data_IF_707823186730
#
_entry.id   IF_707823186730
#
_cell.length_a   1.000
_cell.length_b   1.000
_cell.length_c   1.000
_cell.angle_alpha   90.00
_cell.angle_beta   90.00
_cell.angle_gamma   90.00
#
_symmetry.space_group_name_H-M   'P 1'
#
loop_
_entity.id
_entity.type
_entity.pdbx_description
1 polymer ?
#
# COMPACT_ATOMS: atom_id res chain seq x y z
N UNK A 1 11.60 2.81 18.60
CA UNK A 1 10.21 2.77 19.95
C UNK A 1 9.76 1.65 20.07
N UNK A 2 9.39 1.63 21.23
CA UNK A 2 8.74 0.90 21.89
C UNK A 2 7.21 0.15 20.67
N UNK A 3 7.42 -0.77 20.62
CA UNK A 3 6.10 -1.39 19.72
C UNK A 3 4.72 -1.14 20.54
N UNK A 4 3.67 -0.24 20.05
CA UNK A 4 2.47 0.28 21.05
C UNK A 4 1.79 -0.78 20.98
N UNK A 5 1.60 -1.77 20.19
CA UNK A 5 0.86 -2.76 19.50
C UNK A 5 0.98 -4.41 20.64
N UNK A 6 2.44 -4.03 21.23
CA UNK A 6 2.78 -5.25 21.76
C UNK A 6 2.00 -5.67 23.00
N UNK A 7 1.91 -6.90 23.39
CA UNK A 7 1.67 -7.64 24.54
C UNK A 7 2.51 -7.77 25.12
N UNK A 8 3.91 -8.65 24.53
CA UNK A 8 4.98 -8.45 25.05
C UNK A 8 6.65 -7.76 24.96
N UNK A 9 6.24 -6.77 24.69
CA UNK A 9 7.22 -5.78 25.12
C UNK A 9 8.78 -5.93 23.90
N UNK A 10 7.93 -6.27 22.71
CA UNK A 10 8.64 -6.22 21.10
C UNK A 10 8.87 -5.41 20.85
N UNK A 11 10.18 -4.80 20.35
CA UNK A 11 10.44 -3.27 19.77
C UNK A 11 10.22 -3.32 17.98
N UNK A 12 9.92 -2.64 17.74
CA UNK A 12 9.32 -2.24 16.29
C UNK A 12 10.88 -2.86 15.37
N UNK A 13 11.82 -2.45 16.21
CA UNK A 13 13.18 -3.51 15.60
C UNK A 13 13.12 -4.68 14.89
N UNK A 14 12.40 -5.39 15.99
CA UNK A 14 12.31 -6.81 15.70
C UNK A 14 11.51 -6.91 14.68
N UNK A 15 10.61 -6.32 14.48
CA UNK A 15 9.47 -6.69 13.36
C UNK A 15 9.96 -6.25 12.36
N UNK A 16 11.15 -6.35 11.92
CA UNK A 16 11.71 -6.05 10.71
C UNK A 16 11.88 -7.53 9.56
N UNK A 17 11.69 -7.15 8.63
CA UNK A 17 11.62 -8.49 7.46
C UNK A 17 13.27 -9.25 7.74
N UNK A 18 14.34 -8.49 7.95
CA UNK A 18 15.48 -9.43 8.34
C UNK A 18 15.65 -9.92 9.47
N UNK A 19 14.54 -9.87 10.28
CA UNK A 19 15.25 -10.47 11.87
C UNK A 19 13.82 -11.40 11.69
N UNK A 20 12.70 -11.58 11.08
CA UNK A 20 11.90 -12.50 11.48
C UNK A 20 11.80 -13.50 9.76
N UNK A 21 12.42 -13.45 8.91
CA UNK A 21 12.30 -13.96 7.39
C UNK A 21 13.18 -15.76 7.98
N UNK A 22 14.29 -15.55 8.77
CA UNK A 22 14.82 -17.04 8.75
C UNK A 22 14.48 -17.70 9.97
N UNK A 23 13.23 -17.43 11.14
CA UNK A 23 12.47 -18.12 11.98
C UNK A 23 12.12 -19.73 11.42
N UNK A 24 11.87 -20.26 12.49
CA UNK A 24 11.44 -21.34 12.17
C UNK A 24 9.92 -21.34 12.00
N UNK A 25 9.23 -22.34 11.20
CA UNK A 25 8.00 -21.76 10.62
C UNK A 25 6.92 -21.38 11.98
N UNK A 26 6.62 -22.07 13.25
CA UNK A 26 6.01 -21.92 14.38
C UNK A 26 6.20 -20.36 14.75
N UNK A 27 7.78 -20.28 15.24
CA UNK A 27 8.03 -18.85 15.39
C UNK A 27 7.69 -17.76 14.27
N UNK A 28 7.82 -17.95 13.24
CA UNK A 28 8.02 -17.10 12.35
C UNK A 28 5.97 -16.69 12.45
N UNK A 29 4.90 -17.53 12.44
CA UNK A 29 3.49 -17.19 12.43
C UNK A 29 3.73 -16.97 13.38
N UNK A 30 3.87 -17.16 14.92
CA UNK A 30 2.99 -16.94 15.91
C UNK A 30 3.73 -15.09 15.87
N UNK A 31 4.62 -15.10 15.93
CA UNK A 31 5.45 -13.49 15.79
C UNK A 31 4.80 -12.48 14.26
N UNK A 32 4.40 -13.25 13.34
CA UNK A 32 3.46 -12.71 12.26
C UNK A 32 1.96 -12.36 13.18
N UNK A 33 1.13 -13.22 13.27
CA UNK A 33 0.04 -13.25 13.92
C UNK A 33 -0.11 -12.12 15.17
N UNK A 34 0.38 -12.39 15.74
CA UNK A 34 0.84 -11.96 17.46
C UNK A 34 1.41 -10.55 17.41
N UNK A 35 2.24 -9.83 16.59
CA UNK A 35 3.32 -8.69 16.63
C UNK A 35 3.17 -8.09 15.88
N UNK A 36 3.54 -8.86 14.54
CA UNK A 36 3.82 -8.08 13.38
C UNK A 36 2.62 -7.32 12.43
N UNK A 37 1.94 -7.71 12.38
CA UNK A 37 0.08 -7.78 11.83
C UNK A 37 -0.24 -6.90 12.68
N UNK A 38 -0.65 -7.20 14.06
CA UNK A 38 -1.39 -5.77 15.04
C UNK A 38 -0.46 -4.70 14.50
N UNK A 39 0.90 -4.62 14.81
CA UNK A 39 2.01 -3.59 14.61
C UNK A 39 1.40 -2.50 13.63
N UNK A 40 1.33 -3.37 11.90
CA UNK A 40 0.79 -2.98 10.59
C UNK A 40 -0.55 -2.39 10.90
N UNK A 41 -1.81 -3.05 11.38
CA UNK A 41 -2.97 -2.50 11.48
C UNK A 41 -3.01 -1.16 12.32
N UNK A 42 -2.07 -0.96 13.21
CA UNK A 42 -1.92 0.60 14.20
C UNK A 42 -1.31 1.17 14.08
N UNK A 43 -0.21 1.26 12.80
CA UNK A 43 1.01 1.98 12.04
C UNK A 43 0.22 3.53 11.92
N UNK A 44 0.51 4.47 12.71
CA UNK A 44 0.82 5.96 12.24
C UNK A 44 -0.09 6.45 13.65
N UNK A 45 -0.67 5.51 14.86
CA UNK A 45 -1.43 5.40 15.75
C UNK A 45 -2.75 4.72 15.61
N UNK A 46 -3.88 4.41 16.40
CA UNK A 46 -5.02 3.65 16.66
C UNK A 46 -5.86 4.72 15.83
N UNK A 47 -5.93 6.01 16.06
CA UNK A 47 -6.89 6.96 15.45
C UNK A 47 -6.26 7.58 14.02
N UNK A 48 -5.65 7.20 13.25
CA UNK A 48 -5.35 7.40 12.19
C UNK A 48 -6.10 6.86 11.02
N UNK A 49 -6.64 7.75 9.95
CA UNK A 49 -7.49 7.00 8.90
C UNK A 49 -6.93 5.17 8.44
N UNK A 50 -5.35 5.30 8.31
CA UNK A 50 -5.10 3.72 8.05
C UNK A 50 -5.66 3.08 8.96
N UNK A 51 -5.39 3.27 10.21
CA UNK A 51 -5.70 2.17 11.31
C UNK A 51 -7.14 1.77 11.06
N UNK A 52 -7.90 3.05 10.94
CA UNK A 52 -9.62 2.72 11.32
C UNK A 52 -9.93 2.02 9.55
N UNK A 53 -9.42 1.99 8.43
CA UNK A 53 -9.38 1.22 7.38
C UNK A 53 -8.95 -0.65 7.72
N UNK A 54 -7.76 -0.61 8.31
CA UNK A 54 -7.29 -1.41 8.81
C UNK A 54 -7.94 -2.30 10.13
N UNK A 55 -8.95 -1.98 10.77
CA UNK A 55 -9.95 -2.24 11.63
C UNK A 55 -10.40 -3.59 11.41
N UNK A 56 -11.12 -3.86 10.76
CA UNK A 56 -11.73 -5.33 10.15
C UNK A 56 -10.39 -6.00 9.73
N UNK A 57 -9.36 -6.09 8.98
CA UNK A 57 -8.42 -6.82 8.46
C UNK A 57 -8.04 -8.16 9.36
N UNK A 58 -8.48 -9.64 8.85
CA UNK A 58 -7.70 -10.27 9.47
C UNK A 58 -6.20 -11.23 9.15
N UNK A 59 -5.92 -11.74 10.17
CA UNK A 59 -4.66 -12.48 9.71
C UNK A 59 -5.27 -13.93 9.57
N UNK A 60 -5.39 -14.45 7.91
CA UNK A 60 -6.31 -15.58 7.39
C UNK A 60 -5.01 -16.60 6.91
N UNK A 61 -3.77 -16.41 7.79
CA UNK A 61 -3.26 -17.58 7.29
C UNK A 61 -3.57 -19.23 7.55
N UNK A 62 -3.59 -19.67 6.87
CA UNK A 62 -3.97 -21.58 7.49
C UNK A 62 -3.24 -21.59 8.28
N UNK A 63 -1.73 -22.10 8.10
CA UNK A 63 -0.75 -22.76 8.18
C UNK A 63 0.81 -22.21 8.43
N UNK A 64 1.28 -22.67 9.58
CA UNK A 64 2.90 -21.86 9.60
C UNK A 64 3.85 -22.30 8.42
N UNK A 65 3.74 -23.82 8.12
CA UNK A 65 4.51 -23.89 6.46
C UNK A 65 3.87 -23.41 5.56
N UNK A 66 2.58 -22.88 5.15
CA UNK A 66 2.74 -21.87 3.88
C UNK A 66 3.12 -20.60 4.18
N UNK A 67 3.18 -20.25 5.36
CA UNK A 67 3.62 -19.06 5.82
C UNK A 67 5.10 -18.69 5.34
N UNK A 68 6.19 -19.87 6.10
CA UNK A 68 6.94 -20.07 5.98
C UNK A 68 7.38 -20.10 4.08
N UNK A 69 6.56 -20.66 3.64
CA UNK A 69 7.01 -21.09 2.08
C UNK A 69 6.58 -19.70 1.34
N UNK A 70 5.71 -19.04 1.71
CA UNK A 70 5.54 -17.56 1.16
C UNK A 70 6.66 -16.13 1.25
N UNK A 71 7.05 -16.38 2.97
CA UNK A 71 8.22 -15.90 3.21
C UNK A 71 9.77 -15.86 2.49
N UNK A 72 9.63 -16.96 2.00
CA UNK A 72 11.12 -18.39 1.32
C UNK A 72 10.77 -17.03 0.22
N UNK A 73 10.11 -17.36 -0.52
CA UNK A 73 9.59 -16.92 -2.13
C UNK A 73 9.58 -15.75 -1.99
N UNK A 74 9.38 -14.93 -1.13
CA UNK A 74 9.20 -13.09 -0.91
C UNK A 74 10.80 -12.76 -0.95
N UNK A 75 11.84 -12.68 -0.58
CA UNK A 75 12.83 -13.41 0.40
C UNK A 75 14.06 -13.01 -1.12
N UNK A 76 13.82 -13.92 -2.12
CA UNK A 76 14.10 -14.36 -3.05
C UNK A 76 13.39 -13.18 -4.19
N UNK A 77 12.84 -12.25 -3.87
CA UNK A 77 12.31 -11.28 -5.20
C UNK A 77 13.17 -9.95 -4.41
N UNK A 78 13.85 -9.24 -5.72
CA UNK A 78 14.36 -8.15 -5.03
C UNK A 78 13.45 -6.78 -4.66
N UNK A 79 13.37 -6.85 -3.67
CA UNK A 79 11.75 -5.82 -3.25
C UNK A 79 12.38 -4.52 -3.26
N UNK A 80 13.15 -4.31 -3.20
CA UNK A 80 14.23 -2.99 -3.15
C UNK A 80 14.15 -1.85 -4.41
N UNK A 81 13.28 -2.67 -5.24
CA UNK A 81 12.86 -2.32 -6.66
C UNK A 81 12.11 -1.70 -6.97
N UNK A 82 11.24 -0.82 -6.63
CA UNK A 82 9.96 -0.12 -6.64
C UNK A 82 8.40 -1.01 -7.96
N UNK A 83 9.40 -1.21 -8.94
CA UNK A 83 8.80 -1.22 -10.29
C UNK A 83 8.55 -2.52 -10.19
N UNK A 84 9.57 -3.45 -9.86
CA UNK A 84 9.42 -4.77 -9.65
C UNK A 84 8.39 -5.16 -8.58
N UNK A 85 8.32 -4.64 -7.52
CA UNK A 85 6.94 -4.64 -6.19
C UNK A 85 6.03 -4.74 -6.85
N UNK A 86 5.54 -3.14 -7.90
CA UNK A 86 4.50 -3.01 -8.37
C UNK A 86 4.15 -4.46 -9.45
N UNK A 87 4.93 -4.53 -9.64
CA UNK A 87 4.25 -5.56 -11.22
C UNK A 87 3.91 -6.48 -10.57
N UNK A 88 4.91 -7.75 -9.47
CA UNK A 88 4.39 -8.39 -8.32
C UNK A 88 3.06 -8.18 -7.80
N UNK A 89 2.91 -7.09 -7.60
CA UNK A 89 1.12 -7.02 -6.79
C UNK A 89 0.10 -6.77 -7.10
N UNK A 90 0.57 -6.54 -8.69
CA UNK A 90 -0.20 -6.38 -9.82
C UNK A 90 -0.31 -7.88 -10.40
N UNK A 91 0.69 -8.65 -10.62
CA UNK A 91 0.18 -10.42 -11.35
C UNK A 91 -0.67 -10.67 -9.89
N UNK A 92 -0.09 -10.65 -9.10
CA UNK A 92 -0.47 -11.30 -8.12
C UNK A 92 -2.46 -10.84 -7.85
N UNK A 93 -3.00 -9.75 -7.83
CA UNK A 93 -4.43 -9.46 -7.89
C UNK A 93 -4.73 -9.70 -9.27
N UNK A 94 -3.98 -9.98 -10.06
CA UNK A 94 -4.60 -10.37 -11.64
C UNK A 94 -5.08 -11.85 -11.60
N UNK A 95 -4.49 -12.61 -10.74
CA UNK A 95 -4.37 -13.99 -10.78
C UNK A 95 -5.62 -14.02 -9.54
N UNK A 96 -5.69 -13.53 -8.65
CA UNK A 96 -6.67 -13.40 -7.29
C UNK A 96 -8.28 -13.27 -8.53
N UNK A 97 -7.95 -12.01 -9.30
CA UNK A 97 -9.23 -11.66 -10.14
C UNK A 97 -9.84 -12.85 -11.04
N UNK A 98 -9.04 -13.93 -11.38
CA UNK A 98 -9.04 -14.45 -12.79
C UNK A 98 -9.10 -16.15 -12.05
N UNK A 99 -9.24 -16.01 -10.67
CA UNK A 99 -9.76 -16.89 -9.46
C UNK A 99 -11.54 -16.90 -9.51
N UNK A 100 -12.14 -16.06 -10.25
CA UNK A 100 -13.09 -15.97 -9.82
C UNK A 100 -13.45 -14.90 -8.26
N UNK A 101 -12.99 -14.68 -7.51
CA UNK A 101 -13.23 -13.86 -6.64
C UNK A 101 -12.73 -12.37 -6.73
N UNK A 102 -13.61 -11.58 -6.52
CA UNK A 102 -13.58 -10.40 -6.83
C UNK A 102 -12.54 -9.68 -8.34
N UNK A 103 -13.59 -10.06 -9.49
CA UNK A 103 -12.33 -9.60 -10.82
C UNK A 103 -12.26 -8.15 -10.82
N UNK A 104 -11.69 -7.75 -9.97
CA UNK A 104 -11.17 -6.24 -10.40
C UNK A 104 -10.21 -6.17 -11.65
N UNK A 105 -10.83 -5.16 -12.93
CA UNK A 105 -9.80 -4.69 -13.39
C UNK A 105 -8.87 -3.42 -12.94
N UNK A 106 -7.83 -3.93 -13.09
CA UNK A 106 -6.87 -2.64 -12.84
C UNK A 106 -6.68 -2.16 -14.39
N UNK A 107 -6.48 -0.91 -14.71
CA UNK A 107 -5.78 -0.05 -16.16
C UNK A 107 -4.70 -0.47 -15.50
N UNK A 108 -3.38 -1.23 -16.71
CA UNK A 108 -2.38 -1.30 -16.60
C UNK A 108 -1.27 -0.31 -16.75
N UNK A 109 -0.65 0.06 -15.92
CA UNK A 109 0.52 1.19 -15.13
C UNK A 109 0.95 1.94 -16.71
N UNK A 110 1.55 1.62 -17.61
CA UNK A 110 2.20 2.00 -18.76
C UNK A 110 0.63 3.19 -19.45
N UNK A 111 -0.39 2.59 -19.38
CA UNK A 111 -1.69 2.93 -20.05
C UNK A 111 -1.61 4.11 -19.03
N UNK A 112 -1.66 3.89 -17.95
CA UNK A 112 -2.04 5.06 -16.62
C UNK A 112 -1.24 5.95 -16.96
N UNK A 113 0.13 5.86 -16.91
CA UNK A 113 1.38 6.39 -16.80
C UNK A 113 0.85 7.77 -18.72
N UNK A 114 0.56 7.06 -20.07
CA UNK A 114 0.28 7.79 -21.21
C UNK A 114 -0.65 8.70 -20.90
N UNK A 115 -1.96 8.04 -20.51
CA UNK A 115 -3.53 9.06 -20.29
C UNK A 115 -2.84 10.39 -18.84
N UNK A 116 -2.39 10.16 -18.31
CA UNK A 116 -1.60 11.25 -17.03
C UNK A 116 -0.76 12.50 -17.93
N UNK A 117 0.37 11.58 -18.85
CA UNK A 117 1.27 12.23 -19.69
C UNK A 117 0.37 13.34 -20.66
N UNK A 118 -0.52 12.46 -21.11
CA UNK A 118 -1.47 13.74 -22.20
C UNK A 118 -2.47 14.57 -21.51
N UNK A 119 -2.72 14.03 -20.67
CA UNK A 119 -3.70 15.03 -19.94
C UNK A 119 -2.95 16.08 -19.10
N UNK A 120 -1.71 16.04 -18.82
CA UNK A 120 -0.51 17.02 -18.77
C UNK A 120 -1.26 18.24 -17.23
N UNK A 121 -1.68 17.63 -15.98
CA UNK A 121 -2.45 18.26 -15.48
C UNK A 121 -1.96 19.49 -14.68
N UNK A 122 -1.91 20.17 -13.88
CA UNK A 122 -1.01 21.28 -13.47
C UNK A 122 -1.61 21.32 -11.76
N UNK A 123 -0.71 22.35 -10.87
CA UNK A 123 -1.37 22.20 -9.70
C UNK A 123 -2.55 22.96 -9.26
N UNK A 124 -3.01 23.81 -10.37
CA UNK A 124 -4.39 24.77 -10.54
C UNK A 124 -5.76 23.40 -10.44
N UNK A 125 -5.04 22.66 -11.42
CA UNK A 125 -6.10 21.31 -11.76
C UNK A 125 -6.93 21.50 -10.20
N UNK A 126 -8.08 20.23 -10.56
CA UNK A 126 -8.70 19.77 -9.38
C UNK A 126 -8.50 18.51 -10.21
N UNK A 127 -8.27 17.22 -9.77
CA UNK A 127 -8.08 16.04 -10.58
C UNK A 127 -9.23 15.04 -9.40
N UNK A 128 -10.58 14.55 -10.53
CA UNK A 128 -11.51 13.65 -9.73
C UNK A 128 -11.70 12.11 -10.62
N UNK A 129 -11.38 11.07 -9.65
CA UNK A 129 -11.35 9.72 -10.32
C UNK A 129 -12.78 9.24 -9.59
N UNK A 130 -13.97 8.88 -10.61
CA UNK A 130 -15.36 8.58 -10.03
C UNK A 130 -15.69 7.36 -9.55
N UNK A 131 -14.49 6.44 -10.12
CA UNK A 131 -14.62 4.69 -10.18
C UNK A 131 -12.49 4.38 -9.88
N UNK A 132 -12.45 5.15 -8.39
CA UNK A 132 -11.05 5.13 -8.40
C UNK A 132 -10.51 3.89 -8.12
N UNK A 133 -10.72 2.61 -7.87
CA UNK A 133 -10.77 1.45 -6.80
C UNK A 133 -9.41 1.67 -6.41
N UNK A 134 -8.21 1.47 -6.64
CA UNK A 134 -6.83 1.42 -5.53
C UNK A 134 -6.24 2.92 -5.75
N UNK A 135 -7.05 3.80 -6.30
CA UNK A 135 -6.53 5.01 -7.14
C UNK A 135 -5.24 5.55 -7.83
N UNK A 136 -4.79 4.21 -8.64
CA UNK A 136 -3.74 4.28 -9.96
C UNK A 136 -3.81 5.32 -10.58
N UNK A 137 -5.03 5.80 -11.57
CA UNK A 137 -4.56 7.35 -11.82
C UNK A 137 -4.10 8.70 -10.86
N UNK A 138 -5.04 8.63 -9.92
CA UNK A 138 -4.66 10.00 -8.88
C UNK A 138 -3.24 9.68 -8.24
N UNK A 139 -2.67 8.85 -8.21
CA UNK A 139 -1.64 8.47 -7.82
C UNK A 139 -0.26 8.77 -8.80
N UNK A 140 -0.80 8.29 -9.83
CA UNK A 140 0.07 8.52 -11.43
C UNK A 140 0.41 10.25 -11.57
N UNK A 141 -1.21 10.74 -11.21
CA UNK A 141 -1.25 12.00 -11.55
C UNK A 141 -0.61 12.96 -10.06
N UNK A 142 -0.78 12.25 -9.09
CA UNK A 142 0.63 13.19 -8.51
C UNK A 142 2.13 12.96 -8.03
N UNK A 143 2.15 11.81 -9.25
CA UNK A 143 4.15 11.89 -9.25
C UNK A 143 4.23 12.79 -10.59
N UNK A 144 3.31 12.66 -11.67
CA UNK A 144 3.28 13.69 -13.06
C UNK A 144 3.70 14.90 -12.17
N UNK A 145 2.61 15.81 -11.11
CA UNK A 145 3.13 16.68 -10.85
C UNK A 145 4.30 16.99 -9.86
N UNK A 146 4.54 16.04 -9.54
CA UNK A 146 5.91 16.01 -8.75
C UNK A 146 7.25 16.32 -9.60
N UNK A 147 6.99 15.82 -10.64
CA UNK A 147 8.06 15.29 -11.57
C UNK A 147 8.56 16.37 -12.29
N UNK A 148 6.84 17.47 -12.46
CA UNK A 148 7.02 18.46 -13.62
C UNK A 148 6.85 19.90 -13.42
N UNK A 149 5.88 19.75 -11.91
CA UNK A 149 5.90 21.07 -11.07
C UNK A 149 6.19 21.67 -9.64
N UNK A 150 7.09 20.58 -9.74
CA UNK A 150 7.36 20.37 -8.05
C UNK A 150 7.92 21.72 -7.00
N UNK A 151 9.01 22.64 -8.35
CA UNK A 151 8.77 24.01 -7.46
C UNK A 151 7.43 24.59 -6.88
N UNK A 152 6.49 24.59 -7.52
CA UNK A 152 5.24 24.98 -7.72
C UNK A 152 4.71 24.17 -6.65
N UNK A 153 4.22 23.37 -6.18
CA UNK A 153 3.65 22.41 -5.39
C UNK A 153 4.43 22.17 -3.52
N UNK A 154 5.52 22.68 -3.86
CA UNK A 154 6.25 23.04 -2.66
C UNK A 154 6.96 24.09 -2.65
N UNK A 155 6.36 25.48 -3.63
CA UNK A 155 6.39 27.20 -2.99
C UNK A 155 6.33 27.43 -1.39
N UNK A 156 5.18 26.76 -1.05
CA UNK A 156 5.13 27.85 0.38
C UNK A 156 4.47 26.50 1.00
N UNK A 157 3.72 26.34 2.18
CA UNK A 157 2.76 25.73 2.75
C UNK A 157 1.75 25.79 2.41
N UNK A 158 0.85 26.59 1.45
CA UNK A 158 -0.35 26.51 1.15
C UNK A 158 -0.71 25.77 -0.09
N UNK A 159 0.05 25.72 -0.61
CA UNK A 159 0.69 25.22 -2.35
C UNK A 159 0.56 23.58 -1.42
N UNK A 160 1.42 23.06 -0.52
CA UNK A 160 1.81 21.68 -0.07
C UNK A 160 0.67 21.22 0.80
N UNK A 161 -0.56 22.39 1.25
CA UNK A 161 -1.78 21.62 1.78
C UNK A 161 -2.54 21.58 0.77
N UNK A 162 -2.13 22.70 -0.22
CA UNK A 162 -3.58 22.27 -1.23
C UNK A 162 -3.09 20.80 -2.40
N UNK A 163 -1.73 20.72 -2.46
CA UNK A 163 -1.51 19.40 -3.52
C UNK A 163 -1.84 18.41 -2.34
N UNK A 164 -1.97 18.02 -0.96
CA UNK A 164 -2.19 16.69 0.01
C UNK A 164 -3.21 16.84 -0.05
N UNK A 165 -4.28 17.59 0.26
CA UNK A 165 -5.50 17.60 0.47
C UNK A 165 -6.84 18.23 -0.01
N UNK A 166 -6.76 18.84 -0.98
CA UNK A 166 -7.70 19.73 -2.01
C UNK A 166 -7.68 19.50 -3.09
N UNK A 167 -6.61 18.62 -3.98
CA UNK A 167 -6.97 18.81 -5.94
C UNK A 167 -6.82 16.79 -5.81
N UNK A 168 -6.74 16.17 -5.46
CA UNK A 168 -7.40 14.60 -5.67
C UNK A 168 -8.65 13.81 -5.04
N UNK A 169 -9.55 13.74 -5.76
CA UNK A 169 -10.73 13.31 -5.17
C UNK A 169 -10.91 12.07 -5.81
N UNK A 170 -10.92 10.76 -5.13
CA UNK A 170 -11.47 9.58 -5.81
C UNK A 170 -12.70 9.28 -4.82
N UNK A 171 -13.88 8.39 -5.54
CA UNK A 171 -14.58 7.68 -5.30
C UNK A 171 -14.64 6.40 -5.80
N UNK A 172 -15.45 5.61 -5.29
CA UNK A 172 -15.36 4.47 -5.40
C UNK A 172 -16.96 3.59 -4.93
N UNK A 173 -17.61 2.25 -5.58
CA UNK A 173 -18.44 1.82 -4.83
C UNK A 173 -18.89 1.14 -3.91
N UNK A 174 -17.14 0.32 -4.17
CA UNK A 174 -16.45 -0.56 -2.73
C UNK A 174 -15.66 0.06 -2.15
N UNK A 175 -16.25 -0.07 -0.74
CA UNK A 175 -15.60 0.41 0.35
C UNK A 175 -14.14 -0.22 0.77
N UNK A 176 -14.51 -1.34 0.22
CA UNK A 176 -12.90 -1.84 0.26
C UNK A 176 -11.36 -1.42 -0.21
N UNK A 177 -12.30 -0.70 -1.33
CA UNK A 177 -10.80 0.07 -1.97
C UNK A 177 -10.45 1.38 -1.98
N UNK A 178 -11.61 1.81 -0.85
CA UNK A 178 -11.47 3.40 -0.31
C UNK A 178 -10.33 3.36 0.87
#
# INVERSE_FOLDING_TARGET
GPNPASTSGTSAQDLRWSRFRDLAPESLFNLLRDEVFPFIKNLGGSESRYASHMRDALFIMPTARLLANVVDRLDELPMHDRDLMGDVYEYMLGKIASAGQNGQFRTPRHIIKLMVDMTAPTPADVICDPACGTCGFLVAAGEYLRENHQAEIFADEAARKRFSEEIFHGFDFDSTML
#
